data_IF_331435978997
#
_entry.id   IF_331435978997
#
_cell.length_a   1.000
_cell.length_b   1.000
_cell.length_c   1.000
_cell.angle_alpha   90.00
_cell.angle_beta   90.00
_cell.angle_gamma   90.00
#
_symmetry.space_group_name_H-M   'P 1'
#
loop_
_entity.id
_entity.type
_entity.pdbx_description
1 polymer ?
#
# COMPACT_ATOMS: atom_id res chain seq x y z
N UNK A 1 4.53 -2.89 -17.41
CA UNK A 1 3.29 -3.37 -16.78
C UNK A 1 2.72 -2.45 -18.19
N UNK A 2 1.80 -2.58 -19.12
CA UNK A 2 1.30 -1.83 -19.95
C UNK A 2 -0.12 -2.23 -20.06
N UNK A 3 -0.04 -0.96 -20.35
CA UNK A 3 -1.90 -0.91 -20.71
C UNK A 3 -2.22 -0.62 -22.50
N UNK A 4 -3.42 -1.19 -22.71
CA UNK A 4 -3.47 -1.24 -24.02
C UNK A 4 -4.74 0.21 -24.08
N UNK A 5 -4.33 1.22 -25.01
CA UNK A 5 -4.79 2.32 -25.38
C UNK A 5 -5.48 2.40 -27.21
N UNK A 6 -6.41 2.32 -26.95
CA UNK A 6 -7.47 1.66 -28.39
C UNK A 6 -6.99 0.14 -29.08
N UNK A 7 -7.19 -0.57 -28.53
CA UNK A 7 -6.26 -2.02 -28.83
C UNK A 7 -4.91 -2.53 -28.71
N UNK A 8 -4.15 -1.11 -28.60
CA UNK A 8 -2.69 -1.35 -28.84
C UNK A 8 -2.24 -0.95 -27.82
N UNK A 9 -1.03 -1.95 -27.21
CA UNK A 9 0.25 -2.14 -25.92
C UNK A 9 0.89 -0.70 -25.79
N UNK A 10 0.69 0.01 -24.26
CA UNK A 10 1.76 1.09 -24.48
C UNK A 10 2.81 0.25 -24.34
N UNK A 11 3.71 1.89 -24.19
CA UNK A 11 5.47 1.29 -23.56
C UNK A 11 5.10 0.73 -22.14
N UNK A 12 6.10 0.01 -21.67
CA UNK A 12 6.12 -0.59 -20.39
C UNK A 12 6.03 0.36 -19.37
N UNK A 13 6.06 0.60 -18.32
CA UNK A 13 5.68 1.71 -17.43
C UNK A 13 6.18 1.05 -16.10
N UNK A 14 6.85 1.42 -15.08
CA UNK A 14 7.33 1.45 -13.99
C UNK A 14 6.15 2.18 -12.77
N UNK A 15 6.24 0.58 -12.14
CA UNK A 15 4.85 0.85 -11.33
C UNK A 15 5.73 1.97 -10.14
N UNK A 16 4.50 2.91 -10.08
CA UNK A 16 5.51 4.22 -8.93
C UNK A 16 4.93 3.39 -7.47
N UNK A 17 5.21 4.00 -6.57
CA UNK A 17 5.00 4.17 -5.05
C UNK A 17 2.98 4.32 -5.33
N UNK A 18 2.69 3.03 -4.79
CA UNK A 18 1.05 3.76 -4.40
C UNK A 18 0.37 2.19 -4.78
N UNK A 19 -1.03 2.28 -4.42
CA UNK A 19 -2.03 1.36 -5.10
C UNK A 19 -2.89 1.95 -6.40
N UNK A 20 -2.69 1.04 -7.36
CA UNK A 20 -3.77 1.29 -8.41
C UNK A 20 -5.31 1.65 -8.30
N UNK A 21 -5.54 3.10 -8.52
CA UNK A 21 -6.89 3.64 -8.00
C UNK A 21 -7.51 2.82 -8.89
N UNK A 22 -8.91 2.34 -8.67
CA UNK A 22 -9.93 1.92 -9.65
C UNK A 22 -9.81 0.16 -9.36
N UNK A 23 -8.41 -0.52 -9.45
CA UNK A 23 -8.41 -1.87 -8.91
C UNK A 23 -8.86 -2.54 -7.85
N UNK A 24 -9.96 -3.33 -7.82
CA UNK A 24 -11.57 -3.49 -7.00
C UNK A 24 -10.44 -3.96 -6.05
N UNK A 25 -9.14 -4.68 -5.78
CA UNK A 25 -8.57 -5.12 -4.88
C UNK A 25 -8.00 -4.38 -4.04
N UNK A 26 -7.48 -2.71 -4.38
CA UNK A 26 -6.75 -1.84 -3.70
C UNK A 26 -7.47 -2.04 -2.78
N UNK A 27 -8.59 -1.48 -2.36
CA UNK A 27 -9.16 -1.34 -0.69
C UNK A 27 -8.79 -2.11 0.10
N UNK A 28 -8.94 -3.66 -0.23
CA UNK A 28 -8.45 -4.55 0.53
C UNK A 28 -7.07 -4.88 0.95
N UNK A 29 -6.49 -4.76 -0.05
CA UNK A 29 -4.71 -4.80 0.35
C UNK A 29 -4.33 -3.70 1.32
N UNK A 30 -5.07 -2.24 0.57
CA UNK A 30 -5.16 -1.38 2.33
C UNK A 30 -5.14 -1.62 3.68
N UNK A 31 -6.22 -2.26 3.72
CA UNK A 31 -6.90 -2.88 5.18
C UNK A 31 -6.10 -3.79 5.82
N UNK A 32 -5.39 -4.61 5.12
CA UNK A 32 -4.24 -5.66 5.43
C UNK A 32 -2.90 -5.01 6.19
N UNK A 33 -2.50 -4.00 5.15
CA UNK A 33 -1.48 -3.24 5.32
C UNK A 33 -1.68 -2.86 6.52
N UNK A 34 -2.80 -2.49 6.85
CA UNK A 34 -3.04 -1.02 8.37
C UNK A 34 -3.23 -1.88 9.17
N UNK A 35 -3.97 -3.21 8.84
CA UNK A 35 -4.26 -3.40 10.29
C UNK A 35 -2.98 -4.62 11.11
N UNK A 36 -1.60 -5.05 10.20
CA UNK A 36 -0.46 -5.55 10.39
C UNK A 36 0.08 -4.53 10.82
N UNK A 37 0.49 -2.72 10.04
CA UNK A 37 0.74 -1.69 10.79
C UNK A 37 0.73 -0.99 11.94
N UNK A 38 -1.07 -1.56 12.58
CA UNK A 38 -1.30 -0.95 13.67
C UNK A 38 -1.24 -1.79 14.88
N UNK A 39 -0.71 -3.66 14.85
CA UNK A 39 -0.27 -4.17 15.81
C UNK A 39 0.92 -4.18 15.69
N UNK A 40 1.71 -3.94 14.44
CA UNK A 40 3.31 -4.00 14.96
C UNK A 40 3.65 -2.03 15.72
N UNK A 41 2.95 -1.25 15.87
CA UNK A 41 2.93 -0.34 16.24
C UNK A 41 2.35 -0.41 17.73
N UNK A 42 0.93 -1.28 17.93
CA UNK A 42 0.83 -1.10 19.71
C UNK A 42 2.26 -2.32 20.37
N UNK A 43 2.47 -2.73 19.67
CA UNK A 43 4.11 -4.20 20.06
C UNK A 43 5.12 -2.94 20.45
N UNK A 44 5.34 -2.31 19.13
CA UNK A 44 6.15 -1.02 19.54
C UNK A 44 6.19 -0.49 20.77
N UNK A 45 4.83 0.14 20.95
CA UNK A 45 4.80 0.86 22.33
C UNK A 45 4.50 0.20 23.66
N UNK A 46 4.61 -1.09 23.70
CA UNK A 46 4.53 -2.07 24.43
C UNK A 46 5.93 -2.46 25.11
N UNK A 47 6.43 -2.31 24.17
CA UNK A 47 7.97 -2.91 23.87
C UNK A 47 9.08 -1.54 24.73
N UNK A 48 8.49 -0.37 24.85
CA UNK A 48 9.01 1.15 24.64
C UNK A 48 10.34 1.29 23.53
N UNK A 49 9.71 0.73 22.39
CA UNK A 49 10.58 1.05 21.22
C UNK A 49 9.87 2.17 21.01
N UNK A 50 8.91 2.48 20.72
CA UNK A 50 8.10 4.14 20.19
C UNK A 50 7.28 4.89 21.44
N UNK A 51 7.54 5.97 21.61
CA UNK A 51 6.81 6.66 22.89
C UNK A 51 6.05 8.09 22.11
N UNK A 52 5.82 8.60 22.46
CA UNK A 52 4.79 9.63 21.81
C UNK A 52 5.84 10.64 22.38
N UNK A 53 5.89 12.02 21.10
CA UNK A 53 6.72 13.19 21.05
C UNK A 53 5.78 14.12 22.19
N UNK A 54 7.03 14.57 23.47
CA UNK A 54 5.91 15.41 24.58
C UNK A 54 6.14 16.89 24.23
#
# INVERSE_FOLDING_TARGET
>A
MSVLVNGSPTVDFIVGKGLRQGDPLSPFLFLIVVEGLTRLMCKAVDSNMFHGYK
#
